data_IF_172418894225
#
_entry.id   IF_172418894225
#
_cell.length_a   1.000
_cell.length_b   1.000
_cell.length_c   1.000
_cell.angle_alpha   90.00
_cell.angle_beta   90.00
_cell.angle_gamma   90.00
#
_symmetry.space_group_name_H-M   'P 1'
#
loop_
_entity.id
_entity.type
_entity.pdbx_description
1 polymer ?
#
# COMPACT_ATOMS: atom_id res chain seq x y z
N UNK A 1 27.89 33.13 -12.36
CA UNK A 1 27.68 33.62 -10.96
C UNK A 1 25.86 34.15 -10.60
N UNK A 2 25.57 32.85 -10.15
CA UNK A 2 23.81 33.21 -10.38
C UNK A 2 23.33 32.27 -9.22
N UNK A 3 22.24 32.73 -8.53
CA UNK A 3 21.83 31.28 -7.24
C UNK A 3 22.13 31.60 -6.09
N UNK A 4 21.69 32.71 -5.27
CA UNK A 4 21.75 32.63 -4.09
C UNK A 4 20.44 32.99 -3.68
N UNK A 5 19.51 31.60 -3.47
CA UNK A 5 18.01 31.35 -3.48
C UNK A 5 17.62 31.60 -2.21
N UNK A 6 17.28 32.87 -1.41
CA UNK A 6 16.89 33.37 -0.22
C UNK A 6 15.87 32.83 -0.41
N UNK A 7 15.24 31.42 -0.11
CA UNK A 7 14.22 30.76 0.35
C UNK A 7 13.77 31.03 1.31
N UNK A 8 14.06 31.93 2.61
CA UNK A 8 13.68 31.87 3.72
C UNK A 8 12.37 32.62 4.05
N UNK A 9 11.65 33.33 3.19
CA UNK A 9 11.06 34.74 3.63
C UNK A 9 9.74 34.14 2.98
N UNK A 10 9.21 32.73 2.54
CA UNK A 10 8.06 32.35 1.76
C UNK A 10 7.23 31.29 2.70
N UNK A 11 8.14 31.14 4.35
CA UNK A 11 7.28 30.31 5.18
C UNK A 11 6.47 31.89 6.65
N UNK A 12 6.59 33.06 6.31
CA UNK A 12 5.94 34.05 7.08
C UNK A 12 4.57 33.85 6.75
N UNK A 13 4.37 33.57 5.61
CA UNK A 13 2.89 33.16 5.31
C UNK A 13 2.19 31.97 6.07
N UNK A 14 2.47 32.06 7.34
CA UNK A 14 1.20 31.35 8.82
C UNK A 14 1.41 32.52 9.92
N UNK A 15 1.80 33.36 9.83
CA UNK A 15 1.76 35.16 10.92
C UNK A 15 0.38 34.53 11.02
N UNK A 16 -0.35 34.63 12.46
CA UNK A 16 -1.50 34.14 12.16
C UNK A 16 -2.74 35.91 12.30
N UNK A 17 -3.75 35.67 12.14
CA UNK A 17 -4.80 36.68 11.83
C UNK A 17 -5.22 37.06 12.77
N UNK A 18 -5.17 38.23 13.34
CA UNK A 18 -5.48 38.75 14.58
C UNK A 18 -6.87 39.80 13.96
N UNK A 19 -8.18 39.63 14.64
CA UNK A 19 -9.22 40.59 14.53
C UNK A 19 -9.06 41.96 14.08
N UNK A 20 -7.41 43.29 15.01
CA UNK A 20 -7.43 44.28 14.70
C UNK A 20 -6.42 43.87 13.08
N UNK A 21 -5.65 42.89 12.92
CA UNK A 21 -4.76 42.69 11.82
C UNK A 21 -5.95 42.49 10.38
N UNK A 22 -6.76 42.09 10.82
CA UNK A 22 -7.81 42.12 9.38
C UNK A 22 -8.34 43.54 9.10
N UNK A 23 -8.77 44.07 10.36
CA UNK A 23 -8.97 45.22 10.30
C UNK A 23 -8.43 46.73 9.73
N UNK A 24 -7.28 45.97 10.04
CA UNK A 24 -6.10 47.09 9.49
C UNK A 24 -5.69 46.60 7.79
N UNK A 25 -6.35 45.39 7.32
CA UNK A 25 -6.04 44.80 6.09
C UNK A 25 -6.36 46.09 4.81
N UNK A 26 -5.06 46.72 4.49
CA UNK A 26 -5.48 47.53 3.14
C UNK A 26 -5.29 46.53 1.72
N UNK A 27 -6.39 47.04 0.95
CA UNK A 27 -6.00 46.19 -0.56
C UNK A 27 -5.37 47.30 -1.55
N UNK A 28 -4.82 46.95 -2.41
CA UNK A 28 -4.96 47.64 -3.55
C UNK A 28 -5.53 47.78 -4.51
N UNK A 29 -5.98 49.01 -5.41
CA UNK A 29 -7.00 49.34 -5.91
C UNK A 29 -6.88 48.50 -7.76
N UNK A 30 -7.93 48.53 -8.58
CA UNK A 30 -7.83 47.62 -9.26
C UNK A 30 -6.63 48.40 -10.44
N UNK A 31 -6.01 48.06 -11.28
CA UNK A 31 -5.31 48.07 -12.25
C UNK A 31 -5.98 48.84 -12.80
N UNK A 32 -5.92 49.86 -13.51
CA UNK A 32 -6.88 50.50 -14.62
C UNK A 32 -7.17 50.09 -16.44
N UNK A 33 -8.65 49.97 -16.21
CA UNK A 33 -9.25 48.25 -17.16
C UNK A 33 -9.70 47.53 -16.44
N UNK A 34 -9.69 47.16 -15.49
CA UNK A 34 -10.36 45.93 -14.89
C UNK A 34 -11.56 46.88 -13.57
N UNK A 35 -12.34 46.01 -13.52
CA UNK A 35 -13.38 46.26 -12.66
C UNK A 35 -13.04 45.57 -11.20
N UNK A 36 -13.01 46.69 -10.29
CA UNK A 36 -12.42 45.81 -9.03
C UNK A 36 -13.97 45.72 -8.11
N UNK A 37 -13.66 44.90 -6.92
CA UNK A 37 -14.45 45.21 -5.70
C UNK A 37 -15.11 46.41 -5.01
N UNK A 38 -16.65 46.39 -4.56
CA UNK A 38 -16.88 47.02 -3.99
C UNK A 38 -16.34 47.20 -2.60
N UNK A 39 -15.37 48.88 -2.90
CA UNK A 39 -14.75 49.12 -1.50
C UNK A 39 -15.33 49.29 -0.34
N UNK A 40 -17.10 49.42 -0.28
CA UNK A 40 -17.54 49.49 1.11
C UNK A 40 -18.58 47.90 1.70
N UNK A 41 -18.91 47.44 0.45
CA UNK A 41 -19.01 45.77 0.72
C UNK A 41 -17.69 45.67 1.30
N UNK A 42 -16.26 45.28 0.94
CA UNK A 42 -15.17 44.67 0.98
C UNK A 42 -15.28 45.53 2.53
N UNK A 43 -15.25 46.08 3.20
CA UNK A 43 -15.32 47.32 4.35
C UNK A 43 -16.19 46.70 5.01
N UNK A 44 -17.21 45.96 5.18
CA UNK A 44 -18.26 45.34 5.94
C UNK A 44 -18.25 43.93 6.07
N UNK A 45 -17.68 43.42 5.06
CA UNK A 45 -17.31 42.23 4.94
C UNK A 45 -15.79 41.83 5.84
N UNK A 46 -15.20 42.64 6.00
CA UNK A 46 -13.58 42.91 6.76
C UNK A 46 -13.94 42.71 8.47
N UNK A 47 -15.38 44.10 8.37
CA UNK A 47 -15.46 43.91 9.83
C UNK A 47 -16.63 42.90 10.25
N UNK A 48 -17.21 42.04 9.67
CA UNK A 48 -17.61 40.93 9.98
C UNK A 48 -16.76 39.72 10.18
N UNK A 49 -15.70 39.43 9.55
CA UNK A 49 -14.88 38.66 9.29
C UNK A 49 -14.23 38.91 10.94
N UNK A 50 -13.60 39.72 11.31
CA UNK A 50 -12.80 40.50 12.52
C UNK A 50 -14.16 40.35 13.54
N UNK A 51 -15.26 40.30 13.83
CA UNK A 51 -15.83 40.26 14.39
C UNK A 51 -15.67 38.53 14.95
N UNK A 52 -16.16 37.55 13.42
CA UNK A 52 -15.93 36.31 13.95
C UNK A 52 -15.06 35.70 14.67
N UNK A 53 -13.78 36.33 14.01
CA UNK A 53 -12.84 35.32 14.31
C UNK A 53 -12.24 36.40 15.66
N UNK A 54 -12.83 37.44 16.36
CA UNK A 54 -12.72 38.14 17.43
C UNK A 54 -13.38 36.92 18.88
N UNK A 55 -14.67 36.51 18.61
CA UNK A 55 -15.38 35.32 18.93
C UNK A 55 -14.90 33.86 19.19
N UNK A 56 -14.48 33.43 18.04
CA UNK A 56 -14.08 32.43 17.99
C UNK A 56 -12.51 31.74 18.68
N UNK A 57 -11.61 33.43 18.69
CA UNK A 57 -10.70 33.57 19.47
C UNK A 57 -10.82 33.76 21.40
N UNK A 58 -11.77 34.09 21.15
CA UNK A 58 -12.45 34.09 22.63
C UNK A 58 -12.60 33.08 23.12
N UNK A 59 -13.28 32.05 22.29
CA UNK A 59 -13.86 30.97 23.06
C UNK A 59 -12.53 29.83 23.03
N UNK A 60 -11.82 30.47 21.79
CA UNK A 60 -10.73 29.76 21.61
C UNK A 60 -9.84 29.69 23.83
N UNK A 61 -10.17 30.93 24.13
CA UNK A 61 -8.95 31.06 24.93
C UNK A 61 -9.86 30.60 25.88
N UNK A 62 -11.48 30.49 26.94
CA UNK A 62 -12.20 30.03 26.80
C UNK A 62 -11.84 28.61 27.41
N UNK A 63 -12.02 27.89 26.13
CA UNK A 63 -11.36 26.21 26.18
C UNK A 63 -10.05 26.08 26.87
N UNK A 64 -9.36 26.71 26.20
CA UNK A 64 -7.93 26.49 27.30
C UNK A 64 -8.05 26.82 28.27
N UNK A 65 -8.46 27.79 29.54
CA UNK A 65 -8.28 28.11 30.65
C UNK A 65 -9.17 26.95 31.10
N UNK A 66 -10.28 25.79 30.29
CA UNK A 66 -11.14 24.93 31.17
C UNK A 66 -9.99 23.97 31.07
N UNK A 67 -9.29 23.41 29.92
CA UNK A 67 -8.45 22.78 29.45
C UNK A 67 -7.43 22.70 30.90
N UNK A 68 -6.96 24.15 31.33
CA UNK A 68 -5.53 24.16 31.96
C UNK A 68 -6.34 23.80 33.31
N UNK A 69 -7.84 24.18 33.94
CA UNK A 69 -8.19 24.02 34.93
C UNK A 69 -8.52 22.53 35.07
N UNK A 70 -8.92 21.66 34.17
CA UNK A 70 -9.41 20.24 34.73
C UNK A 70 -8.02 19.98 34.63
N UNK A 71 -6.63 19.73 33.61
CA UNK A 71 -5.66 19.27 34.02
C UNK A 71 -4.74 19.56 35.38
N UNK A 72 -5.27 20.82 36.10
CA UNK A 72 -5.12 21.18 37.72
C UNK A 72 -5.77 20.32 38.46
N UNK A 73 -6.95 20.05 38.39
CA UNK A 73 -7.89 19.25 39.12
C UNK A 73 -7.34 17.92 38.62
N UNK A 74 -6.81 17.26 37.69
CA UNK A 74 -6.33 15.88 37.36
C UNK A 74 -5.27 15.84 38.15
N UNK A 75 -4.33 16.85 37.65
CA UNK A 75 -3.03 16.74 39.00
C UNK A 75 -3.40 17.05 40.14
N UNK A 76 -4.27 17.66 40.54
CA UNK A 76 -4.80 17.73 42.51
C UNK A 76 -4.70 16.21 42.40
N UNK A 77 -6.24 15.92 41.82
CA UNK A 77 -6.46 14.52 42.58
C UNK A 77 -5.73 13.04 42.63
N UNK A 78 -4.79 12.87 40.85
CA UNK A 78 -3.74 12.07 41.22
C UNK A 78 -2.59 12.77 42.18
N UNK A 79 -2.28 13.42 42.58
CA UNK A 79 -1.09 14.28 43.26
C UNK A 79 -1.40 13.70 45.23
N UNK A 80 -2.99 14.00 45.10
CA UNK A 80 -3.53 13.60 46.31
C UNK A 80 -3.80 12.00 46.53
N UNK A 81 -3.99 10.88 45.33
CA UNK A 81 -3.88 9.82 45.45
C UNK A 81 -2.76 9.17 45.47
N UNK A 82 -1.56 9.88 44.69
CA UNK A 82 -0.10 9.30 44.93
C UNK A 82 0.81 10.14 46.09
N UNK A 83 0.12 10.53 47.04
CA UNK A 83 0.87 11.43 48.00
C UNK A 83 0.29 10.08 49.29
N UNK A 84 -0.90 9.03 48.78
CA UNK A 84 -0.80 8.17 49.96
C UNK A 84 -1.07 6.90 49.29
N UNK A 85 -0.29 6.62 48.24
CA UNK A 85 0.24 5.57 47.76
C UNK A 85 1.06 6.01 46.25
N UNK A 86 2.07 5.36 46.29
CA UNK A 86 3.34 5.02 45.10
C UNK A 86 2.34 4.98 43.17
N UNK A 87 3.37 5.08 42.56
CA UNK A 87 1.83 4.27 40.99
C UNK A 87 1.64 3.11 41.54
N UNK A 88 0.29 2.53 40.87
CA UNK A 88 0.09 1.79 41.34
C UNK A 88 0.76 0.44 40.41
N UNK A 89 1.49 -0.99 41.42
CA UNK A 89 2.11 -1.75 40.55
C UNK A 89 0.97 -2.36 39.53
N UNK A 90 -0.41 -2.39 39.61
CA UNK A 90 -1.07 -2.77 39.07
C UNK A 90 -1.08 -2.38 37.31
N UNK A 91 -0.95 -0.48 36.87
CA UNK A 91 -0.37 -0.24 35.99
C UNK A 91 0.70 -0.36 35.37
N UNK A 92 1.68 -0.64 36.01
CA UNK A 92 3.00 -1.37 35.60
C UNK A 92 2.93 -2.43 35.10
N UNK A 93 1.87 -3.81 35.75
CA UNK A 93 1.45 -4.77 35.46
C UNK A 93 1.02 -4.97 33.95
N UNK A 94 -0.01 -3.84 33.73
CA UNK A 94 -0.77 -3.80 32.44
C UNK A 94 -0.07 -3.48 31.44
N UNK A 95 1.00 -2.29 31.70
CA UNK A 95 1.84 -1.74 30.67
C UNK A 95 2.86 -2.76 30.42
N UNK A 96 3.28 -4.06 30.89
CA UNK A 96 4.68 -4.79 31.11
C UNK A 96 3.45 -5.67 30.17
N UNK A 97 1.90 -6.22 30.46
CA UNK A 97 1.40 -7.27 29.61
C UNK A 97 1.06 -6.38 28.69
N UNK A 98 0.75 -5.75 27.79
CA UNK A 98 0.48 -4.49 26.73
C UNK A 98 1.53 -4.13 26.03
N UNK A 99 2.78 -4.24 26.35
CA UNK A 99 4.34 -4.43 25.65
C UNK A 99 4.61 -5.51 25.06
N UNK A 100 4.27 -6.89 26.38
CA UNK A 100 4.45 -8.12 25.55
C UNK A 100 3.51 -8.15 24.37
N UNK A 101 2.48 -8.18 24.33
CA UNK A 101 1.53 -8.18 23.46
C UNK A 101 1.77 -7.28 21.99
N UNK A 102 2.06 -6.09 22.08
CA UNK A 102 2.83 -5.19 21.26
C UNK A 102 3.80 -5.98 20.81
N UNK A 103 4.92 -6.77 21.17
CA UNK A 103 5.80 -7.09 20.68
C UNK A 103 5.55 -8.48 19.46
N UNK A 104 4.47 -9.08 20.53
CA UNK A 104 3.63 -10.52 19.66
C UNK A 104 3.07 -10.01 18.48
N UNK A 105 2.59 -8.87 18.21
CA UNK A 105 1.92 -8.89 16.97
C UNK A 105 2.70 -8.03 16.16
N UNK A 106 4.17 -7.22 16.60
CA UNK A 106 5.22 -7.33 15.98
C UNK A 106 5.74 -8.59 15.13
N UNK A 107 6.32 -8.96 16.23
CA UNK A 107 6.89 -10.53 15.89
C UNK A 107 5.68 -11.06 14.51
N UNK A 108 3.96 -11.66 14.80
CA UNK A 108 3.23 -11.94 14.25
C UNK A 108 3.17 -10.98 12.76
N UNK A 109 3.44 -9.82 12.62
CA UNK A 109 3.37 -8.87 11.66
C UNK A 109 4.36 -9.90 10.64
N UNK A 110 5.72 -9.44 11.12
CA UNK A 110 7.12 -9.82 10.58
C UNK A 110 7.08 -11.31 9.59
N UNK A 111 6.63 -11.60 10.71
CA UNK A 111 6.26 -13.41 9.61
C UNK A 111 5.46 -13.60 8.44
N UNK A 112 4.18 -12.67 9.29
CA UNK A 112 3.15 -12.91 7.80
C UNK A 112 3.67 -12.02 6.61
N UNK A 113 4.54 -10.58 7.16
CA UNK A 113 5.27 -10.45 5.36
C UNK A 113 5.90 -11.19 4.51
N UNK A 114 7.21 -11.82 5.54
CA UNK A 114 7.54 -12.44 5.20
C UNK A 114 7.02 -13.76 4.20
N UNK A 115 6.28 -14.51 4.89
CA UNK A 115 5.34 -15.41 4.46
C UNK A 115 5.31 -14.48 3.06
N UNK A 116 4.24 -13.51 2.85
CA UNK A 116 3.45 -13.04 2.10
C UNK A 116 4.54 -12.86 0.78
N UNK A 117 5.66 -11.98 1.43
CA UNK A 117 6.95 -11.82 0.12
C UNK A 117 7.16 -13.23 -0.60
N UNK A 118 7.27 -14.37 -0.39
CA UNK A 118 7.86 -15.38 -0.98
C UNK A 118 6.82 -15.92 -1.15
N UNK A 119 5.56 -15.87 -0.84
CA UNK A 119 4.01 -16.34 -1.59
C UNK A 119 3.83 -15.34 -2.92
N UNK A 120 4.53 -14.00 -3.10
CA UNK A 120 3.91 -13.77 -3.94
C UNK A 120 5.28 -13.64 -4.97
N UNK A 121 6.45 -14.07 -4.56
CA UNK A 121 7.63 -14.16 -5.44
C UNK A 121 7.12 -15.61 -6.61
N UNK A 122 6.84 -16.61 -5.55
CA UNK A 122 5.91 -18.20 -6.41
C UNK A 122 5.06 -18.04 -6.94
N UNK A 123 4.07 -17.01 -7.04
CA UNK A 123 3.43 -16.64 -7.40
C UNK A 123 3.52 -15.97 -8.81
N UNK A 124 4.74 -14.76 -8.87
CA UNK A 124 4.73 -14.12 -10.11
C UNK A 124 5.94 -15.25 -10.73
N UNK A 125 6.33 -16.05 -10.09
CA UNK A 125 7.41 -16.67 -11.09
C UNK A 125 6.51 -18.23 -11.92
N UNK A 126 5.39 -18.71 -11.22
CA UNK A 126 4.67 -19.39 -11.72
C UNK A 126 3.72 -18.91 -13.05
N UNK A 127 3.16 -17.41 -12.48
CA UNK A 127 2.79 -16.72 -14.02
C UNK A 127 3.71 -16.58 -15.07
N UNK A 128 5.03 -16.39 -15.13
CA UNK A 128 5.80 -16.03 -15.49
C UNK A 128 6.58 -17.77 -16.64
N UNK A 129 6.56 -18.44 -15.79
CA UNK A 129 6.28 -19.67 -16.43
C UNK A 129 5.13 -19.94 -17.21
N UNK A 130 3.88 -19.90 -16.75
CA UNK A 130 2.54 -20.23 -17.82
C UNK A 130 2.64 -19.52 -18.81
N UNK A 131 2.92 -17.89 -18.83
CA UNK A 131 2.97 -16.99 -20.25
C UNK A 131 4.28 -17.41 -20.91
N UNK A 132 5.00 -17.87 -20.52
CA UNK A 132 6.18 -18.31 -21.47
C UNK A 132 5.78 -19.55 -21.91
N UNK A 133 5.50 -20.10 -21.47
CA UNK A 133 4.81 -21.55 -21.99
C UNK A 133 3.21 -21.50 -23.23
N UNK A 134 2.67 -20.59 -23.15
CA UNK A 134 1.33 -19.70 -23.71
C UNK A 134 2.16 -19.23 -25.14
N UNK A 135 2.68 -18.19 -24.67
CA UNK A 135 3.68 -17.59 -25.42
C UNK A 135 4.32 -18.49 -26.76
N UNK A 136 5.02 -19.60 -26.00
CA UNK A 136 5.40 -20.27 -26.63
C UNK A 136 5.32 -21.24 -27.57
N UNK A 137 3.84 -21.76 -27.19
CA UNK A 137 2.48 -22.90 -28.22
C UNK A 137 2.07 -22.02 -29.17
N UNK A 138 1.73 -20.48 -28.88
CA UNK A 138 1.47 -19.56 -30.08
C UNK A 138 2.35 -19.01 -30.89
N UNK A 139 2.95 -19.07 -30.93
CA UNK A 139 4.56 -19.04 -31.81
C UNK A 139 4.81 -20.29 -32.74
N UNK A 140 4.50 -20.99 -32.03
CA UNK A 140 4.76 -22.29 -32.62
C UNK A 140 3.68 -22.60 -33.62
N UNK A 141 2.67 -22.34 -33.24
CA UNK A 141 1.15 -22.49 -34.11
C UNK A 141 1.14 -21.31 -35.21
N UNK A 142 1.52 -20.05 -34.51
CA UNK A 142 2.14 -18.76 -35.69
C UNK A 142 3.04 -19.80 -37.21
N UNK A 143 4.30 -20.21 -36.85
CA UNK A 143 5.50 -20.83 -37.68
C UNK A 143 4.40 -22.10 -38.36
N UNK A 144 3.67 -22.86 -37.76
CA UNK A 144 3.64 -23.96 -38.70
C UNK A 144 2.18 -23.18 -39.21
N UNK A 145 1.29 -22.35 -39.23
CA UNK A 145 0.40 -21.92 -40.46
C UNK A 145 1.47 -20.71 -41.75
N UNK A 146 2.45 -20.13 -40.99
CA UNK A 146 3.61 -19.62 -42.06
C UNK A 146 3.65 -20.61 -42.89
N UNK A 147 4.54 -21.76 -42.18
CA UNK A 147 5.04 -22.96 -43.10
C UNK A 147 3.98 -23.54 -44.34
N UNK A 148 2.40 -23.96 -43.87
CA UNK A 148 1.96 -24.51 -44.71
C UNK A 148 1.25 -23.15 -45.79
N UNK A 149 1.49 -22.03 -45.39
CA UNK A 149 1.61 -20.55 -46.75
C UNK A 149 2.03 -20.29 -47.74
N UNK A 150 3.40 -20.77 -47.20
CA UNK A 150 4.71 -20.50 -48.00
C UNK A 150 5.30 -21.19 -48.89
N UNK A 151 4.67 -22.36 -49.35
CA UNK A 151 4.75 -23.38 -50.28
C UNK A 151 6.65 -23.56 -50.68
N UNK A 152 6.91 -23.71 -52.00
CA UNK A 152 8.15 -24.46 -52.62
C UNK A 152 8.90 -23.41 -52.96
N UNK A 153 8.49 -21.71 -52.24
CA UNK A 153 9.79 -20.80 -52.28
C UNK A 153 10.17 -20.64 -51.62
N UNK A 154 10.29 -21.24 -50.19
CA UNK A 154 10.66 -21.13 -48.73
C UNK A 154 12.32 -21.96 -48.86
N UNK A 155 13.41 -21.13 -48.55
CA UNK A 155 14.73 -21.70 -48.28
C UNK A 155 15.24 -21.93 -46.71
N UNK A 156 15.73 -22.89 -46.71
CA UNK A 156 16.52 -22.56 -45.51
C UNK A 156 17.20 -21.71 -45.05
N UNK A 157 17.79 -20.94 -46.16
CA UNK A 157 19.17 -19.66 -45.71
C UNK A 157 18.07 -18.72 -45.23
N UNK A 158 16.64 -18.20 -45.93
CA UNK A 158 15.98 -16.88 -45.47
C UNK A 158 15.39 -16.82 -44.47
N UNK A 159 15.37 -17.80 -44.09
CA UNK A 159 14.50 -18.78 -42.49
C UNK A 159 16.32 -18.26 -41.55
N UNK A 160 17.12 -18.53 -41.46
CA UNK A 160 18.36 -18.30 -41.06
C UNK A 160 18.65 -16.78 -40.96
N UNK A 161 18.56 -15.91 -41.74
CA UNK A 161 18.95 -14.98 -42.02
C UNK A 161 17.86 -14.30 -41.14
N UNK A 162 16.39 -14.38 -41.89
CA UNK A 162 14.99 -13.84 -40.87
C UNK A 162 15.27 -14.45 -38.89
N UNK A 163 15.69 -15.37 -39.02
CA UNK A 163 16.14 -15.43 -37.32
C UNK A 163 17.17 -14.59 -36.49
N UNK A 164 18.58 -14.68 -37.62
CA UNK A 164 19.46 -13.69 -37.31
C UNK A 164 19.01 -12.17 -36.97
N UNK A 165 18.15 -11.42 -37.67
CA UNK A 165 17.65 -10.29 -37.63
C UNK A 165 16.41 -10.46 -36.53
N UNK A 166 15.56 -11.26 -36.35
CA UNK A 166 14.74 -11.52 -35.10
C UNK A 166 15.34 -11.50 -33.83
N UNK A 167 16.57 -12.12 -33.67
CA UNK A 167 17.64 -12.23 -32.96
C UNK A 167 18.08 -10.74 -32.55
N UNK A 168 18.93 -10.31 -33.46
CA UNK A 168 19.54 -9.27 -32.98
C UNK A 168 18.70 -7.90 -32.24
N UNK A 169 17.10 -7.81 -33.45
CA UNK A 169 16.45 -6.78 -32.55
C UNK A 169 16.05 -7.47 -31.34
N UNK A 170 15.76 -8.62 -30.82
CA UNK A 170 15.24 -8.43 -29.76
C UNK A 170 16.39 -8.80 -28.55
N UNK A 171 17.66 -8.82 -29.15
CA UNK A 171 19.14 -8.86 -27.91
C UNK A 171 18.99 -6.95 -28.38
N UNK A 172 19.09 -6.04 -28.90
CA UNK A 172 19.10 -4.70 -28.70
C UNK A 172 17.91 -4.42 -27.87
N UNK A 173 16.44 -4.90 -28.03
CA UNK A 173 15.76 -4.39 -27.12
C UNK A 173 15.68 -5.11 -26.03
N UNK A 174 16.22 -6.49 -25.62
CA UNK A 174 16.91 -6.50 -23.83
C UNK A 174 17.74 -6.00 -23.27
N UNK A 175 18.85 -5.39 -24.57
CA UNK A 175 19.90 -4.33 -23.69
C UNK A 175 19.39 -3.28 -23.27
N UNK A 176 18.27 -2.66 -24.28
CA UNK A 176 17.99 -1.10 -23.81
C UNK A 176 16.99 -0.93 -22.58
N UNK A 177 16.17 -2.51 -22.55
CA UNK A 177 15.41 -2.28 -21.49
C UNK A 177 16.11 -2.54 -20.15
N UNK A 178 17.51 -3.14 -20.11
CA UNK A 178 18.19 -3.47 -19.16
C UNK A 178 19.30 -2.00 -18.87
N UNK A 179 19.51 -1.20 -19.84
CA UNK A 179 20.03 0.05 -19.75
C UNK A 179 19.61 0.77 -18.79
N UNK A 180 17.51 0.64 -19.31
CA UNK A 180 16.72 1.81 -18.75
C UNK A 180 16.75 1.71 -17.45
N UNK A 181 16.66 -0.33 -17.14
CA UNK A 181 16.44 -0.46 -15.42
C UNK A 181 18.04 -0.83 -14.76
N UNK A 182 18.91 -0.38 -15.07
CA UNK A 182 19.58 0.09 -14.61
C UNK A 182 19.95 1.70 -14.06
N UNK A 183 19.83 2.40 -15.28
CA UNK A 183 19.80 3.63 -14.84
C UNK A 183 18.39 4.00 -13.83
N UNK A 184 17.19 3.40 -13.93
CA UNK A 184 16.04 3.36 -13.26
C UNK A 184 16.73 3.89 -11.49
N UNK A 185 17.50 2.52 -11.42
CA UNK A 185 18.52 1.91 -10.32
C UNK A 185 18.97 2.86 -9.27
N UNK A 186 20.06 3.68 -10.60
CA UNK A 186 20.62 4.15 -10.16
C UNK A 186 19.96 5.75 -9.85
N UNK A 187 19.41 6.28 -10.30
CA UNK A 187 18.38 7.82 -9.92
C UNK A 187 17.86 7.03 -9.00
N UNK A 188 17.40 6.15 -8.17
CA UNK A 188 16.56 5.95 -7.34
C UNK A 188 17.65 5.59 -6.33
N UNK A 189 18.44 5.20 -6.22
CA UNK A 189 19.82 5.40 -5.31
C UNK A 189 20.21 6.70 -4.94
N UNK A 190 20.76 7.55 -6.15
CA UNK A 190 20.74 8.91 -5.86
C UNK A 190 19.43 9.90 -5.02
N UNK A 191 18.30 9.78 -5.49
CA UNK A 191 17.43 10.16 -4.90
C UNK A 191 17.32 9.68 -2.88
N UNK A 192 17.74 8.40 -2.51
CA UNK A 192 18.02 7.61 -1.42
C UNK A 192 19.07 8.57 -1.00
N UNK A 193 19.70 8.59 -1.33
CA UNK A 193 21.20 9.26 -0.73
C UNK A 193 21.00 10.52 -0.57
N UNK A 194 20.50 11.56 -1.44
CA UNK A 194 19.72 12.75 -1.26
C UNK A 194 18.92 12.85 -0.14
N UNK A 195 17.81 11.96 0.03
CA UNK A 195 16.76 11.74 1.08
C UNK A 195 17.75 11.59 2.79
N UNK A 196 18.57 10.81 2.83
CA UNK A 196 19.40 10.79 3.83
C UNK A 196 20.30 12.00 4.03
N UNK A 197 20.95 12.55 3.37
CA UNK A 197 21.73 13.68 3.14
C UNK A 197 20.51 14.98 3.75
N UNK A 198 19.64 15.21 3.43
CA UNK A 198 18.12 16.20 3.71
C UNK A 198 18.01 15.58 5.57
N UNK A 199 17.81 14.30 5.46
CA UNK A 199 17.22 13.69 7.16
C UNK A 199 18.24 14.19 7.67
N UNK A 200 19.81 13.86 7.59
CA UNK A 200 20.81 14.40 8.02
C UNK A 200 21.06 15.72 8.58
N UNK A 201 20.79 16.33 7.79
CA UNK A 201 20.84 17.89 8.16
C UNK A 201 19.68 18.39 8.77
N UNK A 202 18.64 17.65 8.56
CA UNK A 202 17.58 18.26 9.25
C UNK A 202 17.54 17.34 10.98
N UNK A 203 18.37 16.45 11.33
CA UNK A 203 18.84 16.03 12.62
C UNK A 203 19.92 16.99 13.14
N UNK A 204 21.24 17.18 12.48
CA UNK A 204 22.40 18.34 13.01
C UNK A 204 21.75 19.25 13.08
N UNK A 205 20.39 20.32 12.58
CA UNK A 205 19.73 21.27 13.04
C UNK A 205 18.64 20.92 14.20
N UNK A 206 18.18 20.21 14.25
CA UNK A 206 17.90 19.52 15.80
C UNK A 206 18.45 19.43 16.66
N UNK A 207 19.90 19.40 16.67
CA UNK A 207 21.03 19.35 17.90
C UNK A 207 21.47 20.69 17.93
N UNK A 208 21.23 21.96 18.53
CA UNK A 208 21.63 23.08 18.81
C UNK A 208 22.74 22.68 19.98
N UNK A 209 23.84 23.20 20.05
CA UNK A 209 24.79 23.34 21.20
C UNK A 209 24.28 23.55 22.27
N UNK A 210 24.09 22.33 23.32
CA UNK A 210 24.31 23.37 25.04
C UNK A 210 26.01 23.52 25.26
N UNK A 211 26.28 25.03 25.63
CA UNK A 211 27.35 25.54 25.89
C UNK A 211 27.49 25.18 27.57
N UNK A 212 28.03 24.01 27.87
CA UNK A 212 29.20 24.25 29.15
C UNK A 212 29.26 23.01 30.04
N UNK A 213 30.84 23.03 29.86
CA UNK A 213 31.72 22.13 31.40
C UNK A 213 32.13 20.79 31.25
N UNK A 214 32.94 20.10 30.53
CA UNK A 214 33.79 18.97 31.24
C UNK A 214 33.90 17.53 31.38
N UNK A 215 34.34 17.07 30.34
CA UNK A 215 35.86 15.95 31.05
C UNK A 215 35.07 14.23 30.21
N UNK A 216 35.87 13.62 29.87
CA UNK A 216 36.42 12.56 30.35
C UNK A 216 35.83 11.01 28.86
N UNK A 217 36.89 10.99 27.99
CA UNK A 217 37.11 9.74 27.64
C UNK A 217 36.16 8.65 27.58
N UNK A 218 35.78 8.12 26.48
CA UNK A 218 37.18 7.37 25.70
C UNK A 218 36.74 6.64 24.37
N UNK A 219 37.49 6.51 23.37
CA UNK A 219 37.58 5.64 22.22
C UNK A 219 36.73 4.46 22.36
N UNK A 220 35.94 4.46 20.97
CA UNK A 220 35.66 3.28 20.05
C UNK A 220 35.27 3.28 19.13
N UNK A 221 35.54 3.29 17.75
CA UNK A 221 35.15 2.56 16.67
C UNK A 221 35.35 1.13 16.46
N UNK A 222 35.04 0.35 14.89
CA UNK A 222 33.70 0.24 14.80
C UNK A 222 33.44 -1.41 14.46
N UNK A 223 32.05 -1.24 14.24
CA UNK A 223 31.59 -2.74 14.03
C UNK A 223 29.77 -2.44 12.20
N UNK A 224 30.15 -3.08 11.95
CA UNK A 224 29.32 -2.94 10.39
C UNK A 224 28.19 -3.64 10.85
N UNK A 225 27.01 -3.12 10.04
CA UNK A 225 25.81 -4.07 9.81
C UNK A 225 25.15 -3.20 8.60
N UNK A 226 24.97 -4.05 7.44
CA UNK A 226 24.65 -3.56 6.24
C UNK A 226 23.12 -3.38 6.31
N UNK A 227 22.38 -2.23 5.35
CA UNK A 227 21.42 -2.34 5.28
C UNK A 227 20.52 -2.88 4.57
N UNK A 228 19.89 -4.00 5.01
CA UNK A 228 18.77 -4.50 4.04
C UNK A 228 17.87 -3.72 3.18
N UNK A 229 17.64 -4.14 1.93
CA UNK A 229 17.38 -4.07 0.88
C UNK A 229 15.55 -3.63 1.37
N UNK A 230 15.14 -2.33 1.12
CA UNK A 230 13.90 -2.03 0.98
C UNK A 230 13.60 -2.46 -0.45
N UNK A 231 12.35 -2.96 -1.05
CA UNK A 231 11.73 -3.27 -2.18
C UNK A 231 10.73 -1.74 -2.24
N UNK A 232 10.16 -1.62 -3.97
CA UNK A 232 9.41 -0.80 -4.05
C UNK A 232 7.82 -0.78 -3.59
N UNK A 233 7.43 0.11 -2.84
CA UNK A 233 5.72 0.75 -2.24
C UNK A 233 4.82 0.44 -3.92
N UNK A 234 4.43 -0.39 -4.00
CA UNK A 234 3.48 -0.37 -5.02
C UNK A 234 2.34 0.08 -4.83
N UNK A 235 1.70 1.18 -5.44
CA UNK A 235 0.18 1.35 -4.99
C UNK A 235 -1.31 0.37 -4.79
N UNK A 236 -1.90 0.72 -3.61
CA UNK A 236 -2.80 0.09 -3.40
C UNK A 236 -4.21 0.43 -4.21
N UNK A 237 -4.76 -0.96 -4.71
CA UNK A 237 -6.33 -0.56 -5.32
C UNK A 237 -7.05 -1.11 -4.15
N UNK A 238 -7.71 -0.08 -3.56
CA UNK A 238 -9.59 -0.50 -3.29
C UNK A 238 -9.84 -1.74 -2.84
N UNK A 239 -10.24 -2.07 -1.60
CA UNK A 239 -10.64 -3.12 -0.90
C UNK A 239 -12.20 -3.52 -1.32
N UNK A 240 -12.70 -4.99 -1.29
CA UNK A 240 -14.09 -5.56 -1.38
C UNK A 240 -14.49 -5.54 -0.14
N UNK A 241 -15.55 -4.81 -0.09
CA UNK A 241 -16.46 -4.69 1.25
C UNK A 241 -17.96 -5.08 0.68
N UNK A 242 -18.10 -6.75 1.38
CA UNK A 242 -19.58 -7.09 1.72
C UNK A 242 -20.74 -6.84 1.42
N UNK A 243 -21.57 -7.56 0.51
CA UNK A 243 -22.53 -7.05 0.24
C UNK A 243 -23.83 -7.28 1.45
N UNK A 244 -24.86 -6.24 1.77
CA UNK A 244 -25.79 -6.69 2.63
C UNK A 244 -27.21 -6.81 1.97
N UNK A 245 -28.02 -7.99 2.24
CA UNK A 245 -29.40 -8.13 2.42
C UNK A 245 -29.92 -8.19 1.03
N UNK A 246 -30.40 -9.69 0.53
CA UNK A 246 -31.62 -9.62 -0.40
C UNK A 246 -33.12 -9.73 0.22
N UNK A 247 -33.97 -9.39 0.06
CA UNK A 247 -35.22 -8.94 -0.11
C UNK A 247 -36.25 -8.57 -0.97
N UNK A 248 -37.60 -8.94 -0.82
CA UNK A 248 -37.79 -9.65 -2.54
C UNK A 248 -38.77 -8.59 -2.78
N UNK A 249 -38.38 -8.38 -4.51
CA UNK A 249 -39.36 -7.58 -5.09
C UNK A 249 -40.12 -8.65 -5.83
N UNK A 250 -41.56 -8.76 -5.68
CA UNK A 250 -42.49 -9.86 -6.38
C UNK A 250 -42.71 -9.16 -8.06
N UNK A 251 -43.44 -10.39 -8.04
CA UNK A 251 -43.50 -10.40 -9.90
C UNK A 251 -44.49 -9.29 -10.59
N UNK A 252 -43.96 -8.52 -11.77
CA UNK A 252 -45.12 -7.47 -12.62
C UNK A 252 -45.22 -8.11 -14.08
N UNK A 253 -45.93 -8.65 -14.75
CA UNK A 253 -46.95 -8.33 -15.69
C UNK A 253 -45.86 -8.65 -17.47
N UNK A 254 -46.47 -9.44 -18.01
CA UNK A 254 -45.86 -9.44 -19.17
C UNK A 254 -47.09 -8.84 -20.13
N UNK A 255 -47.28 -8.90 -21.24
CA UNK A 255 -48.27 -8.51 -22.26
C UNK A 255 -49.19 -9.88 -23.35
N UNK A 256 -50.31 -9.93 -23.36
CA UNK A 256 -50.93 -11.00 -24.23
C UNK A 256 -51.04 -11.09 -26.03
N UNK A 257 -51.47 -12.37 -26.13
CA UNK A 257 -52.45 -12.66 -26.79
C UNK A 257 -52.84 -13.70 -27.57
N UNK A 258 -53.86 -14.54 -27.59
CA UNK A 258 -54.35 -15.69 -28.15
C UNK A 258 -54.30 -17.23 -28.96
N UNK A 259 -54.86 -17.99 -28.39
CA UNK A 259 -55.04 -19.12 -28.14
C UNK A 259 -55.23 -19.91 -29.46
N UNK A 260 -55.94 -20.84 -29.35
CA UNK A 260 -56.75 -21.83 -28.56
C UNK A 260 -56.71 -23.64 -28.55
N UNK A 261 -57.16 -24.22 -27.93
CA UNK A 261 -58.01 -25.43 -27.99
C UNK A 261 -56.86 -27.07 -27.84
N UNK A 262 -57.22 -27.84 -26.34
CA UNK A 262 -56.72 -29.25 -26.11
C UNK A 262 -58.15 -29.82 -26.62
N UNK A 263 -58.20 -31.42 -26.21
CA UNK A 263 -57.87 -31.79 -25.18
C UNK A 263 -57.59 -33.20 -25.52
N UNK A 264 -56.87 -34.46 -24.95
CA UNK A 264 -56.80 -35.30 -24.56
C UNK A 264 -55.76 -36.02 -23.43
N UNK A 265 -56.13 -37.08 -22.21
CA UNK A 265 -55.34 -37.44 -21.35
C UNK A 265 -55.22 -39.42 -21.60
N UNK A 266 -54.11 -39.49 -20.56
CA UNK A 266 -53.83 -40.96 -20.40
C UNK A 266 -52.71 -41.02 -19.42
N UNK A 267 -52.62 -41.77 -18.08
CA UNK A 267 -53.13 -42.93 -17.47
C UNK A 267 -51.29 -43.27 -16.92
N UNK A 268 -51.05 -43.39 -15.35
CA UNK A 268 -50.22 -44.39 -14.88
C UNK A 268 -49.80 -43.61 -13.95
N UNK A 269 -50.38 -44.42 -12.79
CA UNK A 269 -50.42 -45.19 -11.56
C UNK A 269 -48.72 -44.98 -11.00
N UNK A 270 -49.13 -44.40 -9.40
CA UNK A 270 -48.03 -44.19 -8.27
C UNK A 270 -47.26 -46.18 -8.09
N UNK A 271 -46.60 -46.30 -7.35
CA UNK A 271 -46.76 -45.01 -5.66
C UNK A 271 -45.40 -44.82 -5.09
N UNK A 272 -45.73 -44.03 -4.15
CA UNK A 272 -44.63 -43.94 -2.37
C UNK A 272 -43.55 -44.87 -2.19
N UNK A 273 -42.74 -45.28 -1.48
CA UNK A 273 -42.67 -45.40 -0.28
C UNK A 273 -41.25 -44.96 -0.09
N UNK A 274 -41.42 -44.20 1.17
CA UNK A 274 -40.05 -43.97 2.45
C UNK A 274 -39.79 -45.37 2.93
N UNK A 275 -38.26 -45.67 3.33
CA UNK A 275 -37.78 -45.95 4.19
C UNK A 275 -36.57 -46.03 4.34
N UNK A 276 -35.84 -44.85 5.64
CA UNK A 276 -34.47 -45.29 6.19
C UNK A 276 -35.05 -46.10 7.52
N UNK A 277 -34.14 -47.47 7.69
CA UNK A 277 -32.75 -46.73 8.11
C UNK A 277 -31.57 -48.29 8.51
N UNK A 278 -30.39 -47.58 8.17
CA UNK A 278 -29.54 -48.18 9.20
C UNK A 278 -28.58 -49.77 9.06
N UNK A 279 -27.30 -49.49 8.99
CA UNK A 279 -26.44 -50.50 8.95
C UNK A 279 -24.90 -49.97 9.60
N UNK A 280 -24.67 -49.94 10.68
CA UNK A 280 -23.28 -49.70 10.79
C UNK A 280 -22.57 -50.54 11.23
N UNK A 281 -20.98 -51.02 10.65
CA UNK A 281 -19.87 -52.14 11.28
C UNK A 281 -18.91 -51.61 10.32
N UNK A 282 -17.72 -51.51 10.95
CA UNK A 282 -16.20 -51.66 10.81
C UNK A 282 -15.31 -50.61 9.87
N UNK A 283 -14.81 -50.22 9.78
CA UNK A 283 -13.28 -50.43 10.33
C UNK A 283 -12.10 -50.68 9.60
N UNK A 284 -10.86 -50.09 9.45
CA UNK A 284 -9.69 -50.08 9.31
C UNK A 284 -9.67 -49.90 7.71
N UNK A 285 -8.65 -49.07 7.24
CA UNK A 285 -6.97 -49.19 7.32
C UNK A 285 -6.15 -48.09 6.44
N UNK A 286 -5.55 -47.61 6.95
CA UNK A 286 -4.52 -46.34 6.57
C UNK A 286 -3.53 -47.37 5.98
N UNK A 287 -3.12 -46.32 4.48
CA UNK A 287 -2.01 -46.89 3.14
C UNK A 287 -0.61 -46.07 4.00
N UNK A 288 0.59 -47.08 4.30
CA UNK A 288 1.99 -46.43 4.32
C UNK A 288 2.35 -47.29 3.58
N UNK A 289 3.27 -46.67 3.12
CA UNK A 289 4.25 -47.20 2.01
C UNK A 289 4.38 -46.66 1.18
N UNK A 290 5.20 -45.75 0.27
CA UNK A 290 6.83 -46.55 0.22
C UNK A 290 7.88 -45.34 -0.51
N UNK A 291 8.57 -44.97 -0.02
CA UNK A 291 9.85 -44.13 -0.78
C UNK A 291 11.05 -45.17 -1.53
N UNK A 292 11.26 -44.77 -2.61
CA UNK A 292 12.20 -45.58 -3.42
C UNK A 292 13.59 -45.68 -2.58
N UNK A 293 14.19 -46.49 -2.90
CA UNK A 293 15.47 -47.29 -2.39
C UNK A 293 16.54 -47.05 -3.25
N UNK A 294 18.10 -46.31 -2.98
CA UNK A 294 19.27 -46.05 -3.50
C UNK A 294 19.57 -47.45 -3.98
N UNK A 295 19.91 -47.31 -5.14
CA UNK A 295 20.79 -48.07 -5.71
C UNK A 295 21.49 -48.01 -6.73
N UNK A 296 22.69 -47.53 -6.25
CA UNK A 296 23.77 -47.12 -7.54
C UNK A 296 24.23 -48.25 -8.38
N UNK A 297 24.51 -47.81 -9.42
CA UNK A 297 26.06 -48.59 -10.43
C UNK A 297 26.51 -47.88 -10.94
N UNK A 298 27.53 -47.30 -10.63
CA UNK A 298 28.74 -46.85 -11.31
C UNK A 298 29.19 -47.56 -13.01
N UNK A 299 28.91 -46.93 -14.04
CA UNK A 299 29.80 -47.37 -15.83
C UNK A 299 30.32 -46.56 -15.75
N UNK A 300 31.83 -46.16 -16.18
CA UNK A 300 32.36 -45.45 -17.06
C UNK A 300 34.25 -46.60 -16.28
N UNK A 301 34.97 -46.25 -17.37
CA UNK A 301 35.53 -45.66 -18.76
C UNK A 301 35.38 -46.43 -19.57
N UNK A 302 36.03 -45.54 -21.22
CA UNK A 302 37.34 -45.66 -21.88
C UNK A 302 37.12 -45.98 -23.38
N UNK A 303 37.14 -44.86 -24.15
CA UNK A 303 36.64 -45.06 -26.13
C UNK A 303 37.25 -43.98 -26.56
#
# INVERSE_FOLDING_TARGET
MTAREDMGARSRSSQRLSPERVRAQEFSRASLGRRGYNEEEVRLFIGRVAEDLAASDAEKASLRAEIDRLRRRYREQNHSAASVEGPPAEAVNLLSAAQQQADAYVAQAQEYCRQLTVQARRQADDILVEARDQAGAAAEEAARGYRAGAGSSYTREVEEMERRVAWIQTFCRAVQIQMQAASDAFSQEIARLSDFSTLSAERDRRQPDSPDGVGGAQRAAPSAATPAAAGPSAAGPLGPGVPPGAGPVGPAAGPPTAGPAGPGPGHGIGPDLDAVPQHRYAGGHEPDHRAPDESGTAWLPRG
#
